data_IF_610058670950
#
_entry.id   IF_610058670950
#
_cell.length_a   1.000
_cell.length_b   1.000
_cell.length_c   1.000
_cell.angle_alpha   90.00
_cell.angle_beta   90.00
_cell.angle_gamma   90.00
#
_symmetry.space_group_name_H-M   'P 1'
#
loop_
_entity.id
_entity.type
_entity.pdbx_description
1 polymer ?
#
# COMPACT_ATOMS: atom_id res chain seq x y z
N UNK A 1 18.04 26.36 2.86
CA UNK A 1 17.76 25.52 1.94
C UNK A 1 17.25 23.87 2.18
N UNK A 2 16.22 23.66 1.69
CA UNK A 2 15.92 22.36 2.15
C UNK A 2 16.34 21.34 0.97
N UNK A 3 17.34 20.38 1.53
CA UNK A 3 18.19 19.45 0.44
C UNK A 3 17.13 18.43 -0.10
N UNK A 4 17.07 18.39 -1.65
CA UNK A 4 16.42 17.94 -2.46
C UNK A 4 16.55 16.30 -1.81
N UNK A 5 15.34 15.74 -1.79
CA UNK A 5 15.47 14.30 -1.56
C UNK A 5 15.27 13.24 -2.57
N UNK A 6 16.09 12.38 -2.96
CA UNK A 6 15.75 11.38 -4.61
C UNK A 6 14.79 10.52 -3.93
N UNK A 7 13.86 10.22 -4.94
CA UNK A 7 12.84 9.32 -4.89
C UNK A 7 13.02 8.51 -6.00
N UNK A 8 13.38 7.06 -6.01
CA UNK A 8 13.57 5.79 -6.81
C UNK A 8 12.10 5.43 -6.60
N UNK A 9 11.54 5.64 -8.12
CA UNK A 9 9.99 5.40 -8.16
C UNK A 9 9.84 4.20 -9.44
N UNK A 10 9.24 2.80 -9.09
CA UNK A 10 8.90 2.37 -10.42
C UNK A 10 7.70 2.73 -11.46
N UNK A 11 8.05 2.60 -12.62
CA UNK A 11 7.23 2.87 -13.71
C UNK A 11 7.18 1.79 -14.67
N UNK A 12 6.03 1.34 -15.13
CA UNK A 12 6.05 0.24 -15.86
C UNK A 12 4.51 -0.26 -16.19
N UNK A 13 4.45 -0.67 -17.21
CA UNK A 13 2.98 -1.67 -17.12
C UNK A 13 3.37 -3.18 -17.25
N UNK A 14 2.46 -4.25 -17.29
CA UNK A 14 2.56 -5.44 -17.77
C UNK A 14 2.94 -5.41 -19.31
N UNK A 15 3.88 -6.44 -19.55
CA UNK A 15 3.75 -6.71 -21.09
C UNK A 15 2.55 -7.81 -21.79
N UNK A 16 3.05 -7.87 -22.84
CA UNK A 16 1.88 -8.92 -23.26
C UNK A 16 1.54 -10.20 -22.76
N UNK A 17 2.21 -10.79 -21.52
CA UNK A 17 1.78 -12.23 -21.01
C UNK A 17 2.05 -11.73 -19.42
N UNK A 18 1.69 -10.24 -18.76
CA UNK A 18 1.20 -10.44 -17.80
C UNK A 18 2.10 -10.18 -16.76
N UNK A 19 4.07 -10.05 -17.33
CA UNK A 19 5.13 -9.55 -16.68
C UNK A 19 5.21 -8.52 -16.58
N UNK A 20 5.38 -7.98 -15.74
CA UNK A 20 6.11 -6.43 -15.21
C UNK A 20 7.27 -6.39 -15.87
N UNK A 21 6.81 -4.98 -16.73
CA UNK A 21 8.01 -4.46 -17.76
C UNK A 21 7.96 -2.98 -17.00
N UNK A 22 9.21 -2.33 -16.90
CA UNK A 22 9.45 -1.23 -16.33
C UNK A 22 10.60 -1.06 -15.71
N UNK A 23 10.91 0.34 -15.44
CA UNK A 23 11.98 1.10 -15.03
C UNK A 23 12.10 1.50 -13.62
N UNK A 24 13.13 1.74 -12.63
CA UNK A 24 13.60 2.50 -11.70
C UNK A 24 13.90 3.88 -12.47
N UNK A 25 12.63 5.15 -11.63
CA UNK A 25 12.64 6.26 -12.32
C UNK A 25 13.14 7.61 -11.31
N UNK A 26 13.92 8.36 -11.43
CA UNK A 26 14.75 9.42 -10.17
C UNK A 26 13.92 10.23 -10.34
N UNK A 27 13.29 10.78 -8.97
CA UNK A 27 12.74 12.35 -9.44
C UNK A 27 13.13 12.94 -7.79
N UNK A 28 13.65 13.85 -7.90
CA UNK A 28 14.07 15.12 -6.65
C UNK A 28 12.90 16.15 -6.18
N UNK A 29 13.13 15.98 -5.31
CA UNK A 29 11.53 16.20 -4.31
C UNK A 29 12.11 17.22 -3.00
N UNK A 30 11.22 18.44 -3.11
CA UNK A 30 11.82 19.25 -1.67
C UNK A 30 10.78 18.32 -0.55
N UNK A 31 10.90 18.30 0.23
CA UNK A 31 10.36 17.75 1.58
C UNK A 31 9.52 19.21 2.84
N UNK A 32 8.66 19.41 2.72
CA UNK A 32 8.18 19.94 3.93
C UNK A 32 7.69 19.11 5.09
N UNK A 33 7.63 19.75 6.66
CA UNK A 33 7.45 18.81 7.52
C UNK A 33 6.65 18.54 7.52
N UNK A 34 6.49 16.89 8.28
CA UNK A 34 5.03 16.23 8.61
C UNK A 34 4.76 15.75 7.03
N UNK A 35 5.53 15.98 5.78
CA UNK A 35 5.05 14.98 5.11
C UNK A 35 4.65 13.32 5.18
N UNK A 36 4.09 12.76 4.24
CA UNK A 36 4.04 11.23 4.60
C UNK A 36 4.49 10.88 3.04
N UNK A 37 4.90 9.54 2.60
CA UNK A 37 5.21 8.92 1.40
C UNK A 37 4.65 9.52 0.46
N UNK A 38 2.78 9.70 0.74
CA UNK A 38 1.68 9.43 -0.42
C UNK A 38 1.69 11.14 -1.10
N UNK A 39 2.13 11.85 -0.14
CA UNK A 39 2.30 13.59 -0.20
C UNK A 39 3.48 13.40 -1.52
N UNK A 40 4.42 12.82 -0.94
CA UNK A 40 5.69 12.51 -1.81
C UNK A 40 5.46 12.35 -3.52
N UNK A 41 4.76 11.30 -3.64
CA UNK A 41 3.77 10.90 -5.12
C UNK A 41 3.14 11.84 -5.64
N UNK A 42 2.30 12.47 -4.63
CA UNK A 42 1.30 13.86 -4.90
C UNK A 42 2.60 15.01 -5.53
N UNK A 43 3.45 15.04 -5.17
CA UNK A 43 3.96 16.47 -5.33
C UNK A 43 4.91 15.95 -6.51
N UNK A 44 5.42 14.23 -6.84
CA UNK A 44 5.79 13.74 -8.38
C UNK A 44 5.00 14.41 -8.84
N UNK A 45 3.86 13.38 -9.20
CA UNK A 45 2.57 13.74 -9.97
C UNK A 45 2.23 14.85 -10.30
N UNK A 46 2.53 16.29 -9.52
CA UNK A 46 2.08 17.97 -10.09
C UNK A 46 3.56 18.37 -10.30
N UNK A 47 4.61 18.03 -10.45
CA UNK A 47 5.91 18.82 -10.83
C UNK A 47 6.69 18.03 -12.04
N UNK A 48 6.39 16.30 -12.08
CA UNK A 48 7.26 15.72 -12.82
C UNK A 48 6.80 14.55 -13.43
N UNK A 49 5.86 14.49 -12.78
CA UNK A 49 5.09 12.90 -13.71
C UNK A 49 3.61 12.98 -13.76
N UNK A 50 2.87 13.41 -14.14
CA UNK A 50 1.03 13.80 -14.12
C UNK A 50 0.37 12.23 -14.31
N UNK A 51 1.40 11.21 -15.18
CA UNK A 51 0.90 10.51 -15.72
C UNK A 51 1.23 8.93 -14.47
N UNK A 52 1.78 9.40 -13.69
CA UNK A 52 2.50 8.23 -12.47
C UNK A 52 0.89 7.77 -11.68
N UNK A 53 0.80 6.70 -12.02
CA UNK A 53 -0.16 5.70 -11.05
C UNK A 53 -0.27 5.42 -9.74
N UNK A 54 -1.52 5.80 -9.35
CA UNK A 54 -1.21 5.60 -7.81
C UNK A 54 -2.53 5.50 -7.44
N UNK A 55 -2.98 4.07 -6.56
CA UNK A 55 -4.24 4.52 -5.82
C UNK A 55 -4.12 5.51 -4.18
N UNK A 56 -5.06 6.10 -4.29
CA UNK A 56 -5.35 6.11 -2.79
C UNK A 56 -6.95 7.16 -2.98
N UNK A 57 -6.80 7.07 -1.06
CA UNK A 57 -8.95 7.21 -1.00
C UNK A 57 -8.76 8.26 0.61
N UNK A 58 -8.41 7.82 1.61
CA UNK A 58 -8.61 8.01 2.55
C UNK A 58 -7.55 9.31 2.85
N UNK A 59 -6.67 8.74 3.29
CA UNK A 59 -5.49 9.58 3.54
C UNK A 59 -5.41 9.19 5.23
N UNK A 60 -6.24 8.53 5.54
CA UNK A 60 -6.04 8.21 6.99
C UNK A 60 -5.96 6.39 7.57
N UNK A 61 -5.12 5.70 6.72
CA UNK A 61 -5.11 4.19 7.02
C UNK A 61 -6.55 3.53 6.96
N UNK A 62 -7.33 3.96 6.54
CA UNK A 62 -8.78 3.06 6.68
C UNK A 62 -9.35 2.33 5.87
N UNK A 63 -8.34 2.88 4.45
CA UNK A 63 -9.17 1.85 2.86
C UNK A 63 -7.71 1.04 2.42
N UNK A 64 -6.66 0.95 2.69
CA UNK A 64 -5.87 0.59 2.55
C UNK A 64 -5.45 0.69 0.65
N UNK A 65 -6.12 1.50 0.04
CA UNK A 65 -5.68 1.60 -1.12
C UNK A 65 -4.09 1.90 -1.75
N UNK A 66 -3.65 2.94 -0.53
CA UNK A 66 -2.62 3.38 -0.84
C UNK A 66 -0.98 2.51 -0.60
N UNK A 67 -1.45 1.05 -0.56
CA UNK A 67 -0.09 -0.02 -0.43
C UNK A 67 0.48 -0.04 -1.49
N UNK A 68 2.16 0.01 -0.76
CA UNK A 68 3.22 0.23 -1.73
C UNK A 68 4.10 -0.35 -1.23
N UNK A 69 5.40 -0.57 -1.76
CA UNK A 69 6.54 -1.25 -1.18
C UNK A 69 7.43 0.05 -1.12
N UNK A 70 7.51 0.37 0.46
CA UNK A 70 8.61 1.66 0.36
C UNK A 70 10.34 1.19 1.10
N UNK A 71 11.34 1.41 0.53
CA UNK A 71 12.23 0.22 0.94
C UNK A 71 12.54 -0.98 1.00
N UNK A 72 11.66 -1.66 0.39
CA UNK A 72 11.64 -3.45 0.55
C UNK A 72 10.54 -3.82 1.47
N UNK A 73 9.67 -3.01 1.99
CA UNK A 73 8.68 -3.11 3.33
C UNK A 73 7.70 -2.61 2.66
N UNK A 74 6.46 -3.18 2.74
CA UNK A 74 5.19 -3.45 2.48
C UNK A 74 4.45 -2.34 3.61
N UNK A 75 3.78 -0.86 3.06
CA UNK A 75 4.08 0.17 4.04
C UNK A 75 2.41 0.71 3.03
N UNK A 76 1.61 1.50 4.14
CA UNK A 76 0.58 1.70 3.60
C UNK A 76 1.04 3.78 3.14
N UNK A 77 1.10 4.11 2.11
CA UNK A 77 2.29 5.26 1.75
C UNK A 77 1.88 6.53 2.37
N UNK A 78 0.17 6.42 3.26
CA UNK A 78 -0.87 7.69 3.64
C UNK A 78 -0.35 7.86 5.31
N UNK A 79 0.46 6.25 5.76
CA UNK A 79 0.46 6.35 7.09
C UNK A 79 2.34 6.50 6.97
N UNK A 80 2.72 6.38 6.23
CA UNK A 80 4.60 6.42 6.50
C UNK A 80 4.98 7.88 6.38
N UNK A 81 5.73 8.28 7.35
CA UNK A 81 6.29 9.41 7.79
C UNK A 81 7.56 9.49 7.30
N UNK A 82 7.66 10.50 6.26
CA UNK A 82 9.01 10.76 5.67
C UNK A 82 10.25 10.97 6.69
N UNK A 83 9.94 10.93 7.36
CA UNK A 83 10.99 11.36 8.63
C UNK A 83 11.86 10.12 9.30
N UNK A 84 10.52 9.17 9.46
CA UNK A 84 10.99 7.86 9.47
C UNK A 84 11.77 7.31 8.60
N UNK A 85 11.64 7.40 7.05
CA UNK A 85 11.65 6.74 6.19
C UNK A 85 13.34 7.40 5.96
N UNK A 86 13.80 8.86 5.87
CA UNK A 86 14.54 9.06 6.19
C UNK A 86 15.61 8.98 6.96
N UNK A 87 15.53 8.20 8.39
CA UNK A 87 15.88 7.83 9.21
C UNK A 87 16.76 6.71 8.85
N UNK A 88 15.59 5.39 8.40
CA UNK A 88 16.00 4.02 7.69
C UNK A 88 16.95 4.33 6.44
N UNK A 89 16.65 5.40 5.96
CA UNK A 89 17.92 5.19 4.57
C UNK A 89 18.84 5.77 4.62
N UNK A 90 20.16 5.35 4.06
CA UNK A 90 21.28 5.75 4.04
C UNK A 90 21.36 7.35 3.18
N UNK A 91 22.20 8.56 4.05
CA UNK A 91 21.90 9.59 3.07
C UNK A 91 22.66 9.72 1.99
N UNK A 92 23.07 8.93 0.98
CA UNK A 92 23.34 8.86 -0.14
C UNK A 92 22.86 8.02 -0.73
N UNK A 93 21.27 7.16 -0.90
CA UNK A 93 21.05 6.56 -1.12
C UNK A 93 19.22 7.10 -1.65
N UNK A 94 18.45 7.01 -2.93
CA UNK A 94 17.30 7.08 -2.93
C UNK A 94 16.51 6.48 -2.20
N UNK A 95 15.50 7.24 -2.29
CA UNK A 95 14.18 6.69 -0.99
C UNK A 95 13.53 5.39 -2.33
N UNK A 96 13.46 4.04 -2.02
CA UNK A 96 12.93 3.16 -2.84
C UNK A 96 11.37 3.40 -2.92
N UNK A 97 10.43 3.49 -4.18
CA UNK A 97 9.24 2.96 -3.93
C UNK A 97 8.45 1.84 -5.32
N UNK A 98 8.20 0.91 -4.82
CA UNK A 98 7.67 0.08 -5.99
C UNK A 98 6.07 -0.75 -5.51
N UNK A 99 5.37 -1.33 -6.37
CA UNK A 99 4.03 -2.10 -6.36
C UNK A 99 4.49 -3.16 -5.52
N UNK A 100 3.57 -3.60 -4.90
CA UNK A 100 3.15 -4.69 -4.28
C UNK A 100 3.57 -5.84 -4.96
N UNK A 101 4.70 -6.41 -4.58
CA UNK A 101 5.26 -7.60 -5.61
C UNK A 101 4.37 -9.01 -5.47
N UNK A 102 3.79 -9.20 -4.52
CA UNK A 102 2.84 -10.55 -4.53
C UNK A 102 1.89 -10.47 -5.25
N UNK A 103 1.37 -9.04 -6.20
CA UNK A 103 0.08 -8.38 -6.97
C UNK A 103 0.70 -8.50 -8.31
N UNK A 104 -0.46 -9.07 -8.99
CA UNK A 104 -0.04 -8.68 -10.81
C UNK A 104 0.32 -7.26 -10.76
N UNK A 105 0.95 -6.42 -11.71
CA UNK A 105 1.08 -5.37 -11.80
C UNK A 105 -0.23 -4.49 -12.74
N UNK A 106 -0.55 -3.69 -12.42
CA UNK A 106 -1.75 -2.96 -13.56
C UNK A 106 -1.04 -1.89 -14.22
N UNK A 107 -0.32 -0.82 -13.16
CA UNK A 107 0.75 0.26 -13.70
C UNK A 107 1.21 0.50 -12.48
N UNK A 108 2.79 1.18 -12.85
CA UNK A 108 3.47 2.04 -11.62
C UNK A 108 3.30 1.64 -10.58
N UNK A 109 2.61 2.10 -9.22
CA UNK A 109 2.86 1.27 -8.06
C UNK A 109 1.22 0.69 -8.23
N UNK A 110 0.17 0.62 -8.61
CA UNK A 110 -1.30 -0.17 -9.19
C UNK A 110 -1.09 -1.15 -9.19
N UNK A 111 -1.46 -2.08 -8.53
CA UNK A 111 -1.58 -3.40 -8.45
C UNK A 111 -3.18 -3.94 -8.45
N UNK A 112 -3.00 -5.30 -9.16
CA UNK A 112 -4.69 -5.82 -8.77
C UNK A 112 -4.50 -7.11 -7.88
N UNK A 113 -5.12 -6.37 -7.28
CA UNK A 113 -5.92 -6.95 -5.86
C UNK A 113 -6.82 -8.16 -5.63
N UNK A 114 -7.51 -7.97 -6.88
CA UNK A 114 -9.35 -8.70 -6.79
C UNK A 114 -9.07 -10.38 -6.63
N UNK A 115 -8.08 -11.11 -6.72
CA UNK A 115 -8.67 -12.60 -6.41
C UNK A 115 -8.67 -12.36 -5.32
N UNK A 116 -8.34 -11.53 -4.23
CA UNK A 116 -8.91 -11.59 -2.57
C UNK A 116 -10.14 -11.55 -2.46
N UNK A 117 -10.80 -10.30 -3.21
CA UNK A 117 -11.79 -10.70 -3.03
C UNK A 117 -13.10 -11.83 -3.87
N UNK A 118 -12.49 -12.14 -4.77
CA UNK A 118 -13.02 -13.34 -5.98
C UNK A 118 -12.95 -14.41 -4.83
N UNK A 119 -12.14 -14.60 -3.95
CA UNK A 119 -11.96 -15.67 -2.52
C UNK A 119 -13.06 -15.26 -1.59
N UNK A 120 -12.99 -14.17 -0.93
CA UNK A 120 -13.76 -13.93 -0.34
C UNK A 120 -15.15 -13.93 -0.45
N UNK A 121 -15.74 -13.96 -1.85
CA UNK A 121 -17.01 -14.30 -2.30
C UNK A 121 -17.19 -15.94 -2.05
N UNK A 122 -16.27 -16.64 -2.42
CA UNK A 122 -16.23 -17.77 -2.34
C UNK A 122 -16.47 -18.74 -0.75
N UNK A 123 -16.19 -17.68 0.16
CA UNK A 123 -16.52 -17.85 1.30
C UNK A 123 -18.28 -18.07 2.16
N UNK A 124 -18.35 -19.58 2.21
CA UNK A 124 -19.98 -19.26 2.96
C UNK A 124 -19.80 -19.02 4.26
N UNK A 125 -20.67 -17.72 4.28
CA UNK A 125 -21.33 -17.68 5.65
C UNK A 125 -21.76 -18.09 6.48
N UNK A 126 -21.39 -18.13 7.98
CA UNK A 126 -21.99 -19.38 8.95
C UNK A 126 -23.12 -18.95 9.15
N UNK A 127 -23.67 -20.26 9.26
CA UNK A 127 -25.34 -20.15 9.60
C UNK A 127 -25.15 -19.89 11.20
N UNK A 128 -26.34 -18.81 11.36
CA UNK A 128 -26.35 -18.37 12.66
C UNK A 128 -27.91 -19.66 13.18
N UNK A 129 -27.77 -20.02 14.72
CA UNK A 129 -28.93 -20.89 15.11
C UNK A 129 -30.56 -20.54 14.21
N UNK A 130 -31.07 -21.62 14.18
CA UNK A 130 -32.47 -21.71 13.87
C UNK A 130 -33.33 -20.34 14.63
N UNK A 131 -33.55 -20.94 16.04
CA UNK A 131 -33.95 -19.62 16.73
C UNK A 131 -32.77 -18.52 17.72
N UNK A 132 -32.43 -17.98 16.98
CA UNK A 132 -31.56 -16.56 17.41
C UNK A 132 -32.25 -15.90 18.67
N UNK A 133 -31.25 -16.10 19.72
CA UNK A 133 -31.50 -15.53 20.71
C UNK A 133 -30.22 -14.60 21.06
N UNK A 134 -30.39 -13.31 19.78
CA UNK A 134 -28.95 -12.80 19.74
C UNK A 134 -28.43 -11.88 20.45
N UNK A 135 -28.53 -12.53 22.02
CA UNK A 135 -27.69 -11.46 22.86
C UNK A 135 -26.08 -11.44 22.27
N UNK A 136 -25.80 -10.35 22.35
CA UNK A 136 -23.98 -10.60 22.25
C UNK A 136 -23.58 -9.76 23.37
N UNK A 137 -22.61 -10.55 24.30
CA UNK A 137 -21.90 -9.84 25.27
C UNK A 137 -20.74 -9.13 24.90
N UNK A 138 -20.84 -8.02 25.58
CA UNK A 138 -19.65 -6.61 25.22
C UNK A 138 -18.08 -7.69 25.47
N UNK A 139 -17.74 -8.93 26.23
CA UNK A 139 -16.75 -9.58 26.66
C UNK A 139 -16.59 -10.39 24.97
N UNK A 140 -17.42 -11.14 24.34
CA UNK A 140 -17.30 -11.71 23.05
C UNK A 140 -17.15 -10.16 21.85
N UNK A 141 -17.81 -9.25 21.72
CA UNK A 141 -17.47 -8.09 21.38
C UNK A 141 -16.09 -7.48 21.30
N UNK A 142 -15.13 -7.94 22.66
CA UNK A 142 -14.13 -7.01 22.76
C UNK A 142 -13.52 -8.28 22.04
N UNK A 143 -13.27 -9.52 22.20
CA UNK A 143 -12.68 -10.53 21.72
C UNK A 143 -12.30 -10.71 19.80
N UNK A 144 -13.67 -10.12 19.49
CA UNK A 144 -13.62 -10.24 18.17
C UNK A 144 -13.10 -8.57 17.83
N UNK A 145 -13.16 -7.86 18.66
CA UNK A 145 -12.48 -6.19 17.97
C UNK A 145 -10.99 -6.24 17.18
N UNK A 146 -10.06 -7.31 17.49
CA UNK A 146 -8.78 -7.59 16.60
C UNK A 146 -9.02 -7.55 15.00
N UNK A 147 -9.48 -8.93 14.97
CA UNK A 147 -10.40 -9.65 13.77
C UNK A 147 -10.94 -8.45 13.04
N UNK A 148 -11.85 -7.26 13.42
CA UNK A 148 -12.55 -6.41 12.63
C UNK A 148 -11.87 -5.32 12.26
N UNK A 149 -10.40 -4.99 13.04
CA UNK A 149 -9.48 -4.01 12.88
C UNK A 149 -8.53 -4.25 10.86
N UNK A 150 -9.16 -5.03 10.54
CA UNK A 150 -8.72 -5.36 9.39
C UNK A 150 -9.23 -4.44 8.33
N UNK A 151 -8.31 -3.49 7.24
CA UNK A 151 -8.59 -3.04 6.47
C UNK A 151 -8.53 -3.20 4.81
N UNK A 152 -7.99 -4.86 4.94
CA UNK A 152 -7.99 -5.25 3.66
C UNK A 152 -7.19 -4.63 2.58
N UNK A 153 -6.14 -4.12 3.24
CA UNK A 153 -4.56 -3.28 2.94
C UNK A 153 -3.75 -4.30 2.36
N UNK A 154 -3.87 -5.70 2.45
CA UNK A 154 -3.02 -6.80 1.62
C UNK A 154 -1.72 -6.57 2.08
N UNK A 155 -0.95 -5.62 2.55
CA UNK A 155 0.30 -5.71 3.18
C UNK A 155 0.71 -7.15 3.59
N UNK A 156 -0.14 -7.96 4.54
CA UNK A 156 0.38 -8.98 5.21
C UNK A 156 0.65 -9.94 4.26
N UNK A 157 -0.18 -9.89 3.15
CA UNK A 157 0.36 -11.08 2.05
C UNK A 157 1.53 -10.69 1.32
N UNK A 158 2.10 -9.22 1.36
CA UNK A 158 3.11 -8.83 0.47
C UNK A 158 4.20 -9.48 1.26
N UNK A 159 4.17 -9.22 2.36
CA UNK A 159 5.13 -9.66 3.85
C UNK A 159 5.52 -10.82 3.95
N UNK A 160 4.77 -12.03 3.34
CA UNK A 160 4.32 -12.95 3.14
C UNK A 160 5.68 -14.06 2.30
N UNK A 161 6.15 -14.68 2.73
CA UNK A 161 7.44 -15.77 2.31
C UNK A 161 6.57 -16.79 1.09
N UNK A 162 5.08 -17.00 1.58
CA UNK A 162 4.80 -18.12 0.82
C UNK A 162 3.88 -17.77 -0.38
N UNK A 163 3.60 -16.42 -0.20
CA UNK A 163 2.89 -15.68 -1.42
C UNK A 163 3.59 -15.11 -2.30
N UNK A 164 4.95 -14.81 -1.74
CA UNK A 164 5.65 -14.85 -2.91
C UNK A 164 6.85 -15.65 -3.72
#
# INVERSE_FOLDING_TARGET
MTDKVTFRVFRGEPDSDGTPFGKMVDYKVDLDEGMVVLDVIHRIQAEHAPDLACRWNCKAGKCGSCSAEVNGKARLMCMTRMEDILDETPSNEPVLIKPMQAFPLTKDLVTDTSWAYRTDQQIKPINGPEEPDWVFHQEEADRLQEFRSCIECMLCVNLSLIHI
#
